data_IF_596921861195
#
_entry.id   IF_596921861195
#
_cell.length_a   1.000
_cell.length_b   1.000
_cell.length_c   1.000
_cell.angle_alpha   90.00
_cell.angle_beta   90.00
_cell.angle_gamma   90.00
#
_symmetry.space_group_name_H-M   'P 1'
#
loop_
_entity.id
_entity.type
_entity.pdbx_description
1 polymer ?
#
# COMPACT_ATOMS: atom_id res chain seq x y z
N UNK A 1 4.25 13.94 7.89
CA UNK A 1 4.04 12.58 7.86
C UNK A 1 3.57 11.73 6.63
N UNK A 2 3.82 10.85 5.93
CA UNK A 2 3.05 10.27 5.29
C UNK A 2 2.07 9.90 5.58
N UNK A 3 1.02 10.15 4.54
CA UNK A 3 -0.03 9.31 4.56
C UNK A 3 -0.44 7.50 3.70
N UNK A 4 -0.71 6.87 4.11
CA UNK A 4 -1.00 5.49 3.77
C UNK A 4 -1.49 4.82 4.06
N UNK A 5 -2.34 4.59 2.75
CA UNK A 5 -3.88 3.70 2.48
C UNK A 5 -3.76 2.56 2.31
N UNK A 6 -4.28 2.00 3.40
CA UNK A 6 -4.24 0.40 3.52
C UNK A 6 -5.21 -0.07 3.20
N UNK A 7 -5.57 -1.05 1.48
CA UNK A 7 -6.92 -1.78 1.30
C UNK A 7 -6.35 -3.39 1.51
N UNK A 8 -7.33 -3.49 2.41
CA UNK A 8 -7.50 -4.69 3.11
C UNK A 8 -9.01 -4.99 3.49
N UNK A 9 -9.75 -6.00 3.12
CA UNK A 9 -10.87 -6.66 3.44
C UNK A 9 -10.79 -7.29 4.83
N UNK A 10 -10.03 -8.14 5.14
CA UNK A 10 -9.94 -8.91 6.51
C UNK A 10 -9.40 -7.69 7.60
N UNK A 11 -10.32 -8.00 8.59
CA UNK A 11 -10.30 -6.71 9.70
C UNK A 11 -9.14 -6.59 10.65
N UNK A 12 -8.73 -8.34 10.69
CA UNK A 12 -7.84 -8.54 11.64
C UNK A 12 -6.09 -8.07 10.86
N UNK A 13 -6.66 -8.62 9.92
CA UNK A 13 -4.85 -8.08 8.78
C UNK A 13 -4.69 -6.70 8.72
N UNK A 14 -5.67 -5.75 8.68
CA UNK A 14 -5.95 -4.43 8.13
C UNK A 14 -5.74 -3.67 9.50
N UNK A 15 -6.49 -3.84 10.95
CA UNK A 15 -6.48 -3.51 11.92
C UNK A 15 -4.92 -3.75 12.59
N UNK A 16 -4.36 -4.65 12.37
CA UNK A 16 -2.92 -4.92 12.82
C UNK A 16 -1.95 -3.80 11.83
N UNK A 17 -1.97 -3.86 10.77
CA UNK A 17 -0.84 -3.04 9.99
C UNK A 17 -0.99 -1.81 10.06
N UNK A 18 -2.61 -1.52 10.04
CA UNK A 18 -2.74 0.20 10.58
C UNK A 18 -2.46 0.28 11.94
N UNK A 19 -2.55 -0.23 13.07
CA UNK A 19 -1.66 -0.07 14.54
C UNK A 19 -0.41 0.10 14.37
N UNK A 20 0.50 -0.73 13.61
CA UNK A 20 1.78 -1.08 13.46
C UNK A 20 2.43 0.26 12.73
N UNK A 21 1.80 0.94 11.61
CA UNK A 21 1.91 1.85 11.03
C UNK A 21 1.82 3.08 11.50
N UNK A 22 0.55 3.23 12.32
CA UNK A 22 0.70 4.65 13.28
C UNK A 22 1.59 4.70 14.30
N UNK A 23 2.20 3.43 14.33
CA UNK A 23 3.08 3.63 15.58
C UNK A 23 4.54 4.19 15.43
N UNK A 24 4.96 3.52 13.97
CA UNK A 24 5.61 4.66 13.20
C UNK A 24 5.79 5.68 12.79
N UNK A 25 4.62 6.22 13.23
CA UNK A 25 4.48 7.50 12.27
C UNK A 25 3.80 7.94 11.65
N UNK A 26 3.42 7.04 10.60
CA UNK A 26 2.60 7.17 9.42
C UNK A 26 0.67 7.58 9.67
N UNK A 27 0.73 8.81 9.10
CA UNK A 27 -0.76 8.77 9.02
C UNK A 27 -1.53 7.29 8.03
N UNK A 28 -2.35 7.03 8.56
CA UNK A 28 -2.93 6.06 8.32
C UNK A 28 -4.46 5.94 7.71
N UNK A 29 -4.80 5.71 6.34
CA UNK A 29 -6.15 5.54 6.23
C UNK A 29 -6.52 4.31 5.65
N UNK A 30 -7.82 3.35 5.78
CA UNK A 30 -8.16 1.95 5.34
C UNK A 30 -9.54 1.74 4.75
N UNK A 31 -8.98 0.97 3.42
CA UNK A 31 -10.36 0.43 3.26
C UNK A 31 -10.33 -0.97 2.67
N UNK A 32 -11.52 -1.50 2.44
CA UNK A 32 -12.16 -2.67 2.90
C UNK A 32 -12.56 -3.32 1.66
N UNK A 33 -12.73 -2.51 0.27
CA UNK A 33 -12.45 -3.38 -0.88
C UNK A 33 -12.65 -2.49 -2.16
N UNK A 34 -11.80 -2.90 -3.34
CA UNK A 34 -11.85 -2.34 -4.25
C UNK A 34 -12.15 -0.73 -4.69
N UNK A 35 -13.04 -0.93 -4.50
CA UNK A 35 -14.02 0.26 -5.08
C UNK A 35 -13.84 1.48 -4.03
N UNK A 36 -14.14 1.07 -2.72
CA UNK A 36 -13.56 2.09 -1.29
C UNK A 36 -12.30 2.43 -1.43
N UNK A 37 -11.07 1.67 -2.07
CA UNK A 37 -9.29 1.86 -1.96
C UNK A 37 -9.39 3.15 -3.57
N UNK A 38 -10.26 2.92 -4.70
CA UNK A 38 -9.98 3.69 -5.62
C UNK A 38 -10.54 5.14 -5.43
N UNK A 39 -11.97 4.91 -4.51
CA UNK A 39 -12.56 6.30 -4.36
C UNK A 39 -11.54 7.03 -3.25
N UNK A 40 -11.23 6.17 -2.16
CA UNK A 40 -10.29 6.69 -0.98
C UNK A 40 -8.86 7.27 -1.61
N UNK A 41 -7.98 6.60 -2.52
CA UNK A 41 -6.93 7.16 -3.00
C UNK A 41 -7.60 8.81 -4.10
N UNK A 42 -8.59 8.38 -4.88
CA UNK A 42 -8.69 9.95 -5.53
C UNK A 42 -9.28 11.21 -4.58
N UNK A 43 -9.86 10.58 -3.60
CA UNK A 43 -10.78 11.88 -2.71
C UNK A 43 -8.98 12.37 -1.76
N UNK A 44 -8.55 11.24 -1.21
CA UNK A 44 -7.74 12.10 0.09
C UNK A 44 -6.30 11.34 -0.63
N UNK A 45 -5.68 11.44 -1.77
CA UNK A 45 -4.57 11.47 -2.67
C UNK A 45 -3.36 11.04 -1.54
N UNK A 46 -2.91 9.98 -0.96
CA UNK A 46 -1.88 9.58 -0.09
C UNK A 46 -0.78 9.62 -0.97
N UNK A 47 0.35 9.20 -0.51
CA UNK A 47 1.45 9.18 -0.70
C UNK A 47 1.77 7.87 -1.00
N UNK A 48 0.74 6.61 -0.36
CA UNK A 48 1.55 5.40 -1.14
C UNK A 48 0.22 4.67 -0.44
N UNK A 49 -0.02 3.31 -1.58
CA UNK A 49 -1.01 2.52 -1.45
C UNK A 49 -0.46 1.12 -1.14
N UNK A 50 -0.84 0.60 0.12
CA UNK A 50 -0.81 -1.04 -0.32
C UNK A 50 -1.94 -1.17 -0.52
N UNK A 51 -1.89 -2.19 -1.34
CA UNK A 51 -3.00 -2.66 -1.92
C UNK A 51 -3.03 -4.26 -1.81
N UNK A 52 -3.63 -5.03 -1.08
CA UNK A 52 -4.39 -6.58 -1.40
C UNK A 52 -4.58 -6.97 -2.73
N UNK A 53 -4.38 -8.17 -2.76
CA UNK A 53 -4.65 -8.63 -4.45
C UNK A 53 -5.76 -9.41 -4.48
N UNK A 54 -6.52 -9.74 -3.06
CA UNK A 54 -7.64 -10.97 -3.14
C UNK A 54 -8.68 -10.02 -2.18
N UNK A 55 -9.03 -9.19 -2.94
CA UNK A 55 -10.38 -8.40 -2.69
C UNK A 55 -11.47 -9.04 -3.14
N UNK A 56 -12.90 -8.93 -2.36
CA UNK A 56 -13.89 -9.29 -2.79
C UNK A 56 -14.76 -8.92 -3.99
N UNK A 57 -14.56 -7.94 -4.08
CA UNK A 57 -14.88 -7.11 -4.93
C UNK A 57 -14.84 -6.72 -6.25
N UNK A 58 -13.95 -6.15 -6.01
CA UNK A 58 -12.37 -6.35 -7.60
C UNK A 58 -11.37 -6.39 -7.20
N UNK A 59 -10.60 -7.13 -7.83
CA UNK A 59 -9.09 -7.55 -7.48
C UNK A 59 -8.33 -6.49 -7.38
N UNK A 60 -7.32 -6.96 -6.41
CA UNK A 60 -5.86 -5.52 -6.15
C UNK A 60 -5.54 -5.39 -7.76
N UNK A 61 -5.57 -6.20 -8.70
CA UNK A 61 -4.67 -5.84 -9.73
C UNK A 61 -5.61 -4.90 -10.61
N UNK A 62 -7.07 -5.24 -11.01
CA UNK A 62 -7.68 -4.16 -11.67
C UNK A 62 -7.72 -3.10 -10.86
N UNK A 63 -7.68 -3.00 -9.39
CA UNK A 63 -7.57 -1.56 -8.72
C UNK A 63 -6.28 -0.86 -9.01
N UNK A 64 -5.66 -1.18 -9.44
CA UNK A 64 -4.22 -1.01 -9.62
C UNK A 64 -4.57 -0.49 -10.51
N UNK A 65 -4.70 -0.91 -11.64
CA UNK A 65 -4.53 -0.72 -13.27
C UNK A 65 -5.71 0.66 -13.31
N UNK A 66 -6.66 0.53 -12.54
CA UNK A 66 -7.71 1.81 -12.55
C UNK A 66 -7.05 2.71 -12.41
N UNK A 67 -5.83 3.02 -10.80
CA UNK A 67 -4.89 4.28 -10.55
C UNK A 67 -4.63 4.49 -11.00
N UNK A 68 -3.70 3.78 -12.01
CA UNK A 68 -2.26 4.18 -13.20
C UNK A 68 -3.00 4.59 -14.22
N UNK A 69 -4.37 4.13 -14.59
CA UNK A 69 -5.26 4.86 -16.33
C UNK A 69 -5.12 6.63 -15.66
N UNK A 70 -5.98 6.84 -14.19
CA UNK A 70 -6.17 7.90 -13.80
C UNK A 70 -5.43 8.69 -13.39
N UNK A 71 -5.21 10.06 -14.14
CA UNK A 71 -4.57 11.38 -14.04
C UNK A 71 -4.15 12.14 -12.63
N UNK A 72 -5.26 11.57 -11.52
CA UNK A 72 -4.81 11.97 -10.41
C UNK A 72 -4.56 11.43 -9.73
N UNK A 73 -4.13 10.13 -10.12
CA UNK A 73 -3.46 8.98 -9.26
C UNK A 73 -2.53 8.18 -9.63
N UNK A 74 -2.13 8.48 -10.93
CA UNK A 74 -1.36 7.60 -11.40
C UNK A 74 -0.17 7.68 -10.77
N UNK A 75 0.23 9.04 -10.13
CA UNK A 75 1.75 9.24 -9.72
C UNK A 75 2.24 8.46 -8.43
N UNK A 76 0.78 7.98 -7.67
CA UNK A 76 0.62 7.44 -6.74
C UNK A 76 1.55 5.92 -6.48
N UNK A 77 2.55 5.87 -5.59
CA UNK A 77 3.06 4.82 -5.50
C UNK A 77 2.37 3.13 -4.95
N UNK A 78 1.90 1.95 -5.37
CA UNK A 78 1.15 1.16 -4.83
C UNK A 78 1.78 -0.05 -4.81
N UNK A 79 2.11 -0.55 -3.59
CA UNK A 79 2.57 -2.05 -3.04
C UNK A 79 1.79 -2.91 -2.98
N UNK A 80 1.77 -4.00 -3.53
CA UNK A 80 0.95 -5.22 -3.99
C UNK A 80 1.21 -6.05 -3.31
N UNK A 81 0.53 -6.28 -2.40
CA UNK A 81 0.17 -7.52 -1.36
C UNK A 81 -0.39 -8.56 -1.35
N UNK A 82 0.24 -10.06 -1.55
CA UNK A 82 -0.22 -10.96 -2.33
C UNK A 82 0.09 -12.40 -1.11
N UNK A 83 -0.93 -13.12 -0.78
CA UNK A 83 -0.95 -14.25 0.03
C UNK A 83 -0.03 -15.15 -0.99
N UNK A 84 0.30 -15.35 -2.08
CA UNK A 84 1.04 -16.28 -2.95
C UNK A 84 2.07 -15.65 -3.71
N UNK A 85 3.40 -16.34 -3.30
CA UNK A 85 4.46 -16.33 -3.77
C UNK A 85 4.82 -16.96 -4.80
N UNK A 86 3.88 -17.41 -5.81
CA UNK A 86 3.80 -18.42 -6.47
C UNK A 86 4.66 -17.16 -8.10
N UNK A 87 5.39 -18.03 -9.09
CA UNK A 87 5.84 -18.12 -9.69
C UNK A 87 4.87 -16.84 -10.83
N UNK A 88 5.55 -15.50 -11.56
CA UNK A 88 4.17 -15.26 -12.21
C UNK A 88 3.29 -13.96 -11.88
N UNK A 89 3.41 -13.93 -9.82
CA UNK A 89 2.75 -12.83 -9.43
C UNK A 89 3.83 -11.56 -9.47
N UNK A 90 4.78 -11.68 -9.54
CA UNK A 90 5.04 -10.21 -9.55
C UNK A 90 5.22 -10.28 -10.84
N UNK A 91 5.36 -10.35 -12.34
CA UNK A 91 5.04 -10.02 -13.32
C UNK A 91 3.88 -9.54 -13.22
N UNK A 92 2.88 -10.16 -12.78
CA UNK A 92 1.29 -9.79 -13.15
C UNK A 92 1.01 -8.67 -12.29
N UNK A 93 1.98 -7.97 -11.25
CA UNK A 93 1.89 -6.82 -10.40
C UNK A 93 2.17 -5.75 -10.78
N UNK A 94 3.44 -6.33 -11.80
CA UNK A 94 4.16 -5.30 -12.63
C UNK A 94 3.32 -4.88 -13.48
N UNK A 95 2.75 -5.84 -14.47
CA UNK A 95 1.88 -5.43 -15.47
C UNK A 95 1.18 -4.66 -15.19
N UNK A 96 0.39 -4.83 -13.89
CA UNK A 96 -0.78 -4.01 -13.43
C UNK A 96 -0.22 -2.64 -13.00
N UNK A 97 1.11 -2.11 -12.94
CA UNK A 97 1.20 -1.05 -12.56
C UNK A 97 1.94 -0.86 -11.80
N UNK A 98 1.90 -1.55 -10.70
CA UNK A 98 2.55 -1.85 -9.08
C UNK A 98 3.72 -1.62 -9.44
N UNK A 99 4.17 -0.26 -8.16
CA UNK A 99 6.07 -0.22 -8.58
C UNK A 99 6.56 -1.21 -7.43
N UNK A 100 5.96 -1.87 -6.77
CA UNK A 100 6.83 -2.69 -5.83
C UNK A 100 5.52 -4.06 -5.28
N UNK A 101 6.11 -4.86 -4.94
CA UNK A 101 5.29 -6.14 -4.42
C UNK A 101 5.69 -6.95 -2.61
N UNK A 102 4.84 -7.18 -1.99
CA UNK A 102 5.37 -7.90 -0.80
C UNK A 102 4.38 -9.01 -0.45
N UNK A 103 5.40 -9.91 0.21
CA UNK A 103 4.22 -11.36 0.36
C UNK A 103 3.39 -11.30 1.59
N UNK A 104 2.44 -12.42 1.38
CA UNK A 104 1.63 -12.48 3.18
C UNK A 104 2.56 -14.29 3.77
N UNK A 105 2.60 -14.23 4.94
CA UNK A 105 2.52 -13.56 6.30
C UNK A 105 3.66 -11.93 6.01
N UNK A 106 3.20 -11.04 6.11
CA UNK A 106 3.63 -9.74 6.22
C UNK A 106 4.71 -9.44 7.28
N UNK A 107 6.06 -9.31 6.95
CA UNK A 107 7.29 -8.89 7.87
C UNK A 107 7.56 -7.55 7.51
N UNK A 108 7.07 -6.93 9.03
CA UNK A 108 6.65 -5.81 8.88
C UNK A 108 8.16 -4.74 8.33
N UNK A 109 9.51 -5.35 9.05
CA UNK A 109 10.91 -4.41 8.35
C UNK A 109 11.24 -4.56 7.10
N UNK A 110 10.88 -5.71 6.29
CA UNK A 110 10.52 -6.26 4.95
C UNK A 110 9.71 -5.02 3.95
N UNK A 111 8.70 -4.73 4.75
CA UNK A 111 7.52 -3.75 3.93
C UNK A 111 8.16 -2.73 4.35
N UNK A 112 8.47 -2.30 5.71
CA UNK A 112 9.06 -0.64 5.51
C UNK A 112 10.02 -0.37 4.89
N UNK A 113 10.89 -1.37 4.39
CA UNK A 113 12.39 -1.08 3.64
C UNK A 113 11.69 -0.85 2.35
N UNK A 114 10.51 -1.68 1.83
CA UNK A 114 9.85 -1.19 1.14
C UNK A 114 9.71 0.10 1.11
N UNK A 115 8.69 0.43 1.88
CA UNK A 115 8.06 1.99 1.66
C UNK A 115 8.64 2.85 1.48
N UNK A 116 10.11 2.64 2.61
CA UNK A 116 11.12 4.18 2.11
C UNK A 116 11.54 4.54 1.31
N UNK A 117 11.50 2.95 0.13
CA UNK A 117 11.85 3.34 -1.31
C UNK A 117 10.96 4.81 -1.94
N UNK A 118 9.57 5.32 -1.38
CA UNK A 118 8.64 5.71 -2.25
C UNK A 118 8.09 6.91 -1.18
N UNK A 119 8.51 6.81 0.15
CA UNK A 119 7.92 7.60 1.09
C UNK A 119 8.74 8.01 2.11
N UNK A 120 9.14 9.28 2.72
CA UNK A 120 9.64 9.29 4.06
C UNK A 120 9.78 8.41 5.49
N UNK A 121 10.89 7.97 6.17
CA UNK A 121 10.30 7.13 7.20
C UNK A 121 10.49 8.25 7.95
N UNK A 122 9.47 8.25 8.92
CA UNK A 122 8.93 9.49 10.11
C UNK A 122 9.84 9.10 10.83
N UNK A 123 10.47 8.07 11.59
CA UNK A 123 11.02 7.86 12.23
C UNK A 123 12.49 7.96 12.07
N UNK A 124 12.94 8.09 10.87
CA UNK A 124 14.50 8.44 10.73
C UNK A 124 14.27 9.69 10.60
N UNK A 125 13.64 10.58 9.92
CA UNK A 125 13.33 11.89 10.24
C UNK A 125 13.14 12.67 11.86
N UNK A 126 12.36 11.95 12.56
CA UNK A 126 12.72 12.42 14.06
C UNK A 126 13.96 12.11 14.29
N UNK A 127 14.48 10.69 14.35
CA UNK A 127 15.65 10.54 14.70
C UNK A 127 16.96 11.11 14.13
N UNK A 128 16.89 11.61 12.91
CA UNK A 128 17.84 12.61 12.49
C UNK A 128 18.26 14.38 13.16
N UNK A 129 19.32 14.16 14.17
CA UNK A 129 19.42 15.25 14.56
C UNK A 129 20.13 15.86 13.73
N UNK A 130 19.36 17.26 13.49
CA UNK A 130 20.20 17.96 12.56
C UNK A 130 21.95 18.23 12.85
N UNK A 131 22.53 18.02 11.89
CA UNK A 131 24.03 18.24 12.24
C UNK A 131 24.33 19.50 12.72
#
# INVERSE_FOLDING_TARGET
MPKILIVEDNELSRDMLSRRLRRKGYEVLVATDGQEGIAMTQRELPDLVLMDLSLPDLDGWEATRRLKKDARTQHIPVIALTAHAMSGDREKAIDAGCDEYDTKPLELRRLLSKMVRFVEDPEAKAGETPA
#
